data_IF_631109736973
#
_entry.id   IF_631109736973
#
_cell.length_a   1.000
_cell.length_b   1.000
_cell.length_c   1.000
_cell.angle_alpha   90.00
_cell.angle_beta   90.00
_cell.angle_gamma   90.00
#
_symmetry.space_group_name_H-M   'P 1'
#
loop_
_entity.id
_entity.type
_entity.pdbx_description
1 polymer ?
#
# COMPACT_ATOMS: atom_id res chain seq x y z
N UNK A 1 -22.41 -29.61 5.53
CA UNK A 1 -21.89 -29.16 4.27
C UNK A 1 -22.25 -30.44 3.12
N UNK A 2 -22.11 -31.61 3.35
CA UNK A 2 -22.67 -32.35 2.11
C UNK A 2 -23.72 -32.33 1.43
N UNK A 3 -24.44 -32.36 2.44
CA UNK A 3 -25.77 -32.36 2.07
C UNK A 3 -26.36 -30.42 1.02
N UNK A 4 -25.85 -29.46 1.69
CA UNK A 4 -25.54 -28.62 0.55
C UNK A 4 -25.51 -28.33 -0.86
N UNK A 5 -24.08 -29.07 -0.90
CA UNK A 5 -23.28 -29.54 -2.26
C UNK A 5 -23.82 -30.50 -3.06
N UNK A 6 -24.80 -31.51 -2.48
CA UNK A 6 -25.69 -32.15 -3.26
C UNK A 6 -26.81 -31.29 -3.67
N UNK A 7 -27.12 -30.60 -2.66
CA UNK A 7 -29.05 -29.23 -3.21
C UNK A 7 -28.18 -28.67 -4.22
N UNK A 8 -27.04 -28.11 -4.36
CA UNK A 8 -26.44 -27.58 -5.13
C UNK A 8 -26.36 -28.06 -6.55
N UNK A 9 -25.87 -29.76 -6.36
CA UNK A 9 -25.46 -30.75 -7.92
C UNK A 9 -27.09 -30.77 -8.36
N UNK A 10 -28.00 -30.97 -7.26
CA UNK A 10 -29.27 -31.60 -7.93
C UNK A 10 -30.22 -30.02 -8.62
N UNK A 11 -29.89 -29.20 -7.93
CA UNK A 11 -30.31 -27.80 -8.69
C UNK A 11 -29.82 -27.08 -9.99
N UNK A 12 -28.59 -27.52 -10.13
CA UNK A 12 -28.14 -27.51 -11.86
C UNK A 12 -28.50 -28.29 -12.76
N UNK A 13 -28.22 -29.75 -12.20
CA UNK A 13 -28.22 -30.89 -13.20
C UNK A 13 -30.24 -30.20 -13.78
N UNK A 14 -30.87 -29.77 -12.88
CA UNK A 14 -32.71 -29.32 -13.56
C UNK A 14 -32.50 -28.59 -14.22
N UNK A 15 -31.48 -27.19 -14.33
CA UNK A 15 -31.31 -26.37 -15.16
C UNK A 15 -30.81 -26.92 -16.53
N UNK A 16 -29.32 -28.01 -16.56
CA UNK A 16 -29.08 -28.32 -17.31
C UNK A 16 -30.37 -28.47 -18.59
N UNK A 17 -31.12 -29.61 -18.00
CA UNK A 17 -32.00 -30.14 -18.58
C UNK A 17 -32.66 -29.05 -19.42
N UNK A 18 -33.14 -27.57 -18.97
CA UNK A 18 -34.10 -27.04 -19.37
C UNK A 18 -33.23 -26.36 -20.57
N UNK A 19 -32.15 -25.78 -19.95
CA UNK A 19 -31.07 -24.69 -21.05
C UNK A 19 -30.82 -26.17 -22.53
N UNK A 20 -30.72 -27.10 -22.04
CA UNK A 20 -30.47 -27.99 -23.28
C UNK A 20 -32.07 -28.51 -24.01
N UNK A 21 -33.10 -27.96 -23.77
CA UNK A 21 -34.28 -27.95 -24.75
C UNK A 21 -34.50 -26.49 -25.21
N UNK A 22 -33.79 -25.80 -24.33
CA UNK A 22 -33.91 -24.60 -25.22
C UNK A 22 -33.01 -23.47 -26.36
N UNK A 23 -32.29 -24.64 -25.94
CA UNK A 23 -30.36 -24.42 -26.79
C UNK A 23 -30.82 -25.14 -28.37
N UNK A 24 -31.62 -26.30 -27.69
CA UNK A 24 -31.85 -26.85 -29.06
C UNK A 24 -33.36 -26.49 -29.70
N UNK A 25 -34.50 -25.72 -29.14
CA UNK A 25 -35.19 -25.03 -29.98
C UNK A 25 -34.76 -24.00 -30.15
N UNK A 26 -33.38 -23.31 -30.36
CA UNK A 26 -32.96 -22.72 -31.21
C UNK A 26 -31.86 -22.50 -31.87
N UNK A 27 -31.83 -23.67 -32.07
CA UNK A 27 -30.98 -24.17 -33.47
C UNK A 27 -29.25 -24.55 -32.98
N UNK A 28 -29.04 -24.61 -32.12
CA UNK A 28 -27.80 -24.84 -30.96
C UNK A 28 -27.62 -26.12 -31.82
N UNK A 29 -26.92 -26.41 -32.56
CA UNK A 29 -26.17 -28.31 -32.77
C UNK A 29 -24.88 -28.31 -31.56
N UNK A 30 -25.00 -29.71 -31.16
CA UNK A 30 -24.13 -30.34 -30.35
C UNK A 30 -24.22 -31.47 -30.00
N UNK A 31 -23.49 -32.31 -29.02
CA UNK A 31 -23.59 -33.63 -28.39
C UNK A 31 -24.43 -33.64 -27.03
N UNK A 32 -25.53 -33.60 -27.29
CA UNK A 32 -26.93 -33.22 -26.16
C UNK A 32 -27.15 -34.66 -25.49
N UNK A 33 -26.24 -35.48 -25.65
CA UNK A 33 -26.36 -36.41 -24.77
C UNK A 33 -25.11 -36.64 -23.83
N UNK A 34 -24.30 -35.90 -24.15
CA UNK A 34 -22.95 -35.70 -23.62
C UNK A 34 -22.76 -34.86 -23.27
N UNK A 35 -23.04 -33.87 -22.89
CA UNK A 35 -22.64 -32.63 -22.60
C UNK A 35 -21.43 -32.47 -21.93
N UNK A 36 -20.86 -31.80 -21.99
CA UNK A 36 -19.30 -30.99 -21.13
C UNK A 36 -19.73 -29.95 -20.02
N UNK A 37 -19.65 -31.15 -18.81
CA UNK A 37 -20.34 -30.21 -17.24
C UNK A 37 -18.84 -30.40 -16.34
N UNK A 38 -19.01 -28.55 -15.92
CA UNK A 38 -17.69 -28.58 -15.30
C UNK A 38 -17.84 -29.42 -13.41
N UNK A 39 -19.39 -29.98 -13.38
CA UNK A 39 -19.77 -30.53 -12.10
C UNK A 39 -19.69 -32.24 -12.53
N UNK A 40 -19.10 -32.71 -12.91
CA UNK A 40 -19.24 -34.04 -13.61
C UNK A 40 -17.86 -34.78 -12.83
N UNK A 41 -17.49 -36.00 -12.21
CA UNK A 41 -16.71 -35.79 -11.36
C UNK A 41 -15.28 -36.52 -12.34
N UNK A 42 -15.58 -37.07 -13.57
CA UNK A 42 -14.51 -36.56 -14.74
C UNK A 42 -13.76 -35.25 -14.53
N UNK A 43 -14.66 -34.40 -14.86
CA UNK A 43 -14.10 -33.04 -15.12
C UNK A 43 -13.41 -32.84 -13.75
N UNK A 44 -14.19 -32.79 -12.85
CA UNK A 44 -13.79 -32.45 -11.04
C UNK A 44 -12.30 -33.17 -11.00
N UNK A 45 -12.17 -34.39 -11.27
CA UNK A 45 -11.15 -35.11 -11.27
C UNK A 45 -9.90 -34.44 -12.28
N UNK A 46 -10.11 -34.36 -13.35
CA UNK A 46 -8.83 -33.83 -14.45
C UNK A 46 -8.35 -32.11 -13.88
N UNK A 47 -9.53 -31.21 -13.28
CA UNK A 47 -9.31 -30.19 -12.68
C UNK A 47 -8.02 -30.31 -11.55
N UNK A 48 -8.88 -31.31 -10.38
CA UNK A 48 -8.10 -30.92 -9.46
C UNK A 48 -6.44 -31.76 -9.88
N UNK A 49 -6.29 -32.73 -10.80
CA UNK A 49 -4.73 -33.53 -11.14
C UNK A 49 -4.03 -31.85 -12.11
N UNK A 50 -4.92 -31.65 -12.61
CA UNK A 50 -3.96 -30.23 -13.28
C UNK A 50 -3.49 -29.24 -12.03
N UNK A 51 -4.25 -28.84 -11.48
CA UNK A 51 -3.77 -28.07 -9.58
C UNK A 51 -3.03 -28.48 -8.83
N UNK A 52 -2.92 -30.11 -8.73
CA UNK A 52 -1.75 -30.57 -8.30
C UNK A 52 -0.11 -30.34 -8.92
N UNK A 53 -0.33 -30.56 -10.52
CA UNK A 53 0.45 -30.19 -11.15
C UNK A 53 1.38 -28.68 -10.91
N UNK A 54 0.48 -28.01 -10.41
CA UNK A 54 1.41 -26.64 -9.88
C UNK A 54 1.60 -27.10 -8.45
N UNK A 55 0.87 -27.51 -7.77
CA UNK A 55 1.73 -27.99 -6.38
C UNK A 55 2.81 -28.69 -6.33
N UNK A 56 3.10 -29.47 -7.25
CA UNK A 56 4.18 -30.56 -7.63
C UNK A 56 5.44 -29.73 -8.07
N UNK A 57 5.02 -28.53 -8.76
CA UNK A 57 6.30 -27.55 -9.56
C UNK A 57 6.68 -27.03 -8.42
N UNK A 58 5.88 -26.37 -7.35
CA UNK A 58 6.30 -25.54 -6.37
C UNK A 58 5.93 -24.09 -6.48
N UNK A 59 4.99 -23.79 -7.26
CA UNK A 59 4.43 -21.96 -7.98
C UNK A 59 2.70 -22.40 -7.52
N UNK A 60 2.49 -23.48 -6.58
CA UNK A 60 1.34 -22.57 -6.04
C UNK A 60 1.95 -22.67 -4.24
N UNK A 61 1.66 -22.04 -3.99
CA UNK A 61 1.60 -21.64 -2.32
C UNK A 61 0.10 -21.01 -1.86
N UNK A 62 0.06 -21.12 -0.82
CA UNK A 62 -0.73 -20.19 0.60
C UNK A 62 -0.15 -18.73 0.76
N UNK A 63 -0.61 -17.80 0.24
CA UNK A 63 -0.10 -16.46 0.90
C UNK A 63 -2.29 -15.34 0.91
N UNK A 64 -1.46 -14.20 1.71
CA UNK A 64 -2.58 -13.24 1.64
C UNK A 64 -2.07 -12.16 0.43
N UNK A 65 -3.39 -11.21 0.19
CA UNK A 65 -3.14 -10.16 -0.80
C UNK A 65 -4.10 -9.71 -0.54
N UNK A 66 -3.90 -8.21 -0.31
CA UNK A 66 -5.01 -7.51 0.04
C UNK A 66 -6.15 -7.14 -1.13
N UNK A 67 -7.18 -6.72 -1.14
CA UNK A 67 -8.33 -6.78 -2.12
C UNK A 67 -9.12 -5.98 -1.30
N UNK A 68 -10.02 -5.32 -2.60
CA UNK A 68 -10.56 -4.02 -2.29
C UNK A 68 -11.99 -4.52 -2.10
N UNK A 69 -12.20 -3.31 -0.70
CA UNK A 69 -13.42 -4.11 0.30
C UNK A 69 -14.52 -2.51 0.21
N UNK A 70 -16.03 -2.84 0.08
CA UNK A 70 -16.67 -1.80 -0.22
C UNK A 70 -17.24 -2.09 1.67
N UNK A 71 -17.41 -0.65 1.92
CA UNK A 71 -17.91 -1.06 3.75
C UNK A 71 -18.93 -1.04 3.70
N UNK A 72 -20.03 -0.42 2.05
CA UNK A 72 -21.49 -0.37 2.49
C UNK A 72 -22.32 -1.73 2.27
N UNK A 73 -21.45 -2.34 1.25
CA UNK A 73 -21.98 -3.80 0.76
C UNK A 73 -21.42 -4.55 1.81
N UNK A 74 -20.31 -4.54 2.40
CA UNK A 74 -19.82 -5.50 3.20
C UNK A 74 -19.07 -6.51 2.90
N UNK A 75 -18.62 -6.52 1.56
CA UNK A 75 -17.84 -7.72 0.75
C UNK A 75 -16.59 -7.08 0.08
N UNK A 76 -15.54 -8.21 -0.62
CA UNK A 76 -14.77 -7.79 -1.22
C UNK A 76 -15.01 -7.52 -2.66
N UNK A 77 -14.45 -6.58 -3.34
CA UNK A 77 -14.92 -6.83 -5.03
C UNK A 77 -14.21 -6.88 -5.48
N UNK A 78 -14.22 -7.89 -6.58
CA UNK A 78 -13.12 -7.91 -8.16
C UNK A 78 -13.22 -6.93 -8.52
N UNK A 79 -11.51 -6.50 -9.60
CA UNK A 79 -11.48 -5.27 -9.89
C UNK A 79 -12.34 -4.94 -11.25
N UNK A 80 -13.06 -5.70 -11.79
CA UNK A 80 -13.86 -4.94 -12.67
C UNK A 80 -15.28 -4.71 -12.09
N UNK A 81 -15.30 -4.95 -11.16
CA UNK A 81 -16.51 -4.14 -10.09
C UNK A 81 -15.97 -2.56 -9.32
N UNK A 82 -14.58 -2.33 -9.45
CA UNK A 82 -14.30 -1.42 -9.01
C UNK A 82 -14.15 0.04 -10.07
N UNK A 83 -15.08 1.25 -9.81
CA UNK A 83 -14.96 2.33 -9.95
C UNK A 83 -14.44 3.54 -10.01
N UNK A 84 -13.49 4.22 -11.15
CA UNK A 84 -12.30 5.19 -10.29
C UNK A 84 -13.28 6.91 -10.72
N UNK A 85 -13.12 7.03 -10.03
CA UNK A 85 -14.02 8.96 -9.79
C UNK A 85 -13.15 9.67 -9.47
N UNK A 86 -12.95 10.91 -10.17
CA UNK A 86 -12.77 11.79 -9.45
C UNK A 86 -12.43 12.26 -7.82
N UNK A 87 -11.61 12.15 -6.91
CA UNK A 87 -11.98 12.49 -6.14
C UNK A 87 -11.18 13.74 -5.52
N UNK A 88 -11.96 14.40 -4.63
CA UNK A 88 -11.13 15.72 -3.46
C UNK A 88 -10.86 15.48 -2.57
N UNK A 89 -9.63 14.80 -2.29
CA UNK A 89 -8.94 14.45 -0.75
C UNK A 89 -8.14 15.31 -0.17
N UNK A 90 -7.78 15.27 1.24
CA UNK A 90 -7.06 16.08 1.85
C UNK A 90 -5.85 15.68 2.00
N UNK A 91 -4.61 16.42 1.53
CA UNK A 91 -3.50 15.64 1.88
C UNK A 91 -2.62 16.37 2.92
N UNK A 92 -1.82 15.77 3.56
CA UNK A 92 -0.97 16.18 4.63
C UNK A 92 0.70 16.03 4.55
N UNK A 93 1.33 17.06 4.96
CA UNK A 93 2.82 16.40 5.25
C UNK A 93 2.79 16.72 6.93
N UNK A 94 4.07 15.18 7.49
CA UNK A 94 3.66 14.87 8.33
C UNK A 94 5.32 14.52 8.87
N UNK A 95 5.92 15.84 9.76
CA UNK A 95 7.35 15.05 10.43
C UNK A 95 7.58 13.99 11.28
N UNK A 96 8.26 13.40 11.35
CA UNK A 96 8.64 12.46 12.10
C UNK A 96 10.28 13.10 12.54
N UNK A 97 10.52 13.20 14.08
CA UNK A 97 11.62 13.32 14.64
C UNK A 97 12.56 12.22 14.78
N UNK A 98 13.87 12.52 14.48
CA UNK A 98 14.72 11.25 14.61
C UNK A 98 15.04 11.00 16.44
N UNK A 99 14.81 9.90 16.58
CA UNK A 99 15.12 9.24 18.06
C UNK A 99 16.89 9.66 18.34
N UNK A 100 17.70 9.87 19.31
CA UNK A 100 18.64 10.19 18.83
C UNK A 100 19.56 9.66 20.15
N UNK A 101 18.69 8.42 20.65
CA UNK A 101 19.30 7.24 21.93
C UNK A 101 18.85 6.33 21.41
N UNK A 102 18.64 6.28 20.50
CA UNK A 102 18.38 4.71 19.49
C UNK A 102 19.20 4.34 18.11
N UNK A 103 18.97 5.58 17.62
CA UNK A 103 19.83 6.02 16.59
C UNK A 103 21.38 6.63 16.34
N UNK A 104 22.48 5.82 15.83
CA UNK A 104 23.82 6.51 15.66
C UNK A 104 24.27 7.53 14.91
N UNK A 105 22.99 8.69 14.69
CA UNK A 105 22.95 9.70 13.80
C UNK A 105 24.28 11.13 14.06
N UNK A 106 24.75 11.49 12.74
CA UNK A 106 25.53 12.46 12.88
C UNK A 106 24.41 13.88 13.97
N UNK A 107 25.30 14.66 14.35
CA UNK A 107 23.98 15.80 15.32
C UNK A 107 23.31 16.71 14.52
N UNK A 108 23.30 17.30 12.75
CA UNK A 108 22.49 17.58 12.46
C UNK A 108 21.95 16.83 11.85
N UNK A 109 21.78 15.58 11.13
CA UNK A 109 20.82 14.66 11.21
C UNK A 109 19.85 14.16 12.26
N UNK A 110 20.59 14.37 13.09
CA UNK A 110 19.53 14.04 14.26
C UNK A 110 18.85 14.99 15.03
N UNK A 111 18.80 16.12 14.54
CA UNK A 111 18.03 17.22 14.66
C UNK A 111 17.20 17.67 13.66
N UNK A 112 17.40 16.94 12.47
CA UNK A 112 16.68 16.98 11.29
C UNK A 112 15.24 16.56 11.53
N UNK A 113 13.99 16.36 10.70
CA UNK A 113 12.92 15.74 10.51
C UNK A 113 12.39 15.28 9.46
N UNK A 114 12.66 14.00 9.08
CA UNK A 114 11.76 13.07 8.20
C UNK A 114 10.73 14.18 7.83
N UNK A 115 9.98 14.21 6.55
CA UNK A 115 8.96 14.40 6.36
C UNK A 115 8.34 13.64 4.96
N UNK A 116 6.82 13.11 5.45
CA UNK A 116 6.15 12.46 4.57
C UNK A 116 5.12 13.26 4.17
N UNK A 117 4.39 12.68 2.88
CA UNK A 117 3.27 13.34 2.30
C UNK A 117 2.59 12.12 1.80
N UNK A 118 1.11 12.60 2.63
CA UNK A 118 0.25 11.94 2.09
C UNK A 118 -1.17 12.08 1.64
N UNK A 119 -2.46 11.42 0.94
CA UNK A 119 -3.65 11.83 0.67
C UNK A 119 -4.38 11.14 1.86
N UNK A 120 -3.91 10.13 2.65
CA UNK A 120 -4.75 9.51 2.84
C UNK A 120 -4.45 9.53 4.83
N UNK A 121 -4.82 10.79 5.41
CA UNK A 121 -4.58 11.43 6.56
C UNK A 121 -4.83 10.40 7.86
N UNK A 122 -6.15 9.65 7.82
CA UNK A 122 -6.34 8.37 8.60
C UNK A 122 -5.54 7.41 8.80
N UNK A 123 -4.71 7.49 7.82
CA UNK A 123 -3.76 6.17 8.38
C UNK A 123 -2.22 6.22 8.92
N UNK A 124 -2.17 7.57 9.00
CA UNK A 124 -1.01 7.89 10.23
C UNK A 124 -1.03 7.25 11.60
N UNK A 125 -2.45 6.84 12.21
CA UNK A 125 -2.53 6.49 13.32
C UNK A 125 -2.26 4.77 13.63
N UNK A 126 -1.39 4.28 12.65
CA UNK A 126 -1.81 2.75 12.26
C UNK A 126 0.05 2.90 11.65
N UNK A 127 0.83 4.04 11.55
CA UNK A 127 2.30 3.82 11.14
C UNK A 127 2.70 3.29 11.54
N UNK A 128 4.03 2.39 11.10
CA UNK A 128 4.74 1.35 11.63
C UNK A 128 6.25 1.51 11.16
N UNK A 129 6.38 2.52 10.09
CA UNK A 129 7.90 2.80 9.61
C UNK A 129 7.59 3.83 8.48
N UNK A 130 8.96 4.46 8.34
CA UNK A 130 9.03 5.48 6.68
C UNK A 130 9.87 4.81 6.10
N UNK A 131 9.58 4.41 4.80
CA UNK A 131 10.23 3.87 3.55
C UNK A 131 11.17 4.95 3.09
N UNK A 132 12.62 4.78 2.57
CA UNK A 132 13.33 5.69 2.40
C UNK A 132 13.64 4.65 0.88
N UNK A 133 14.31 5.06 -0.55
CA UNK A 133 15.08 4.47 -1.60
C UNK A 133 16.53 4.81 -1.02
N UNK A 134 17.50 3.54 -1.19
CA UNK A 134 18.95 4.45 -1.01
C UNK A 134 19.69 4.44 -2.26
N UNK A 135 18.74 4.60 -3.80
CA UNK A 135 19.18 4.93 -4.76
C UNK A 135 18.51 6.81 -4.62
N UNK A 136 17.97 6.67 -4.47
CA UNK A 136 17.57 8.38 -4.24
C UNK A 136 18.66 9.26 -3.95
N UNK A 137 18.88 10.50 -3.87
CA UNK A 137 19.95 11.67 -3.73
C UNK A 137 18.75 12.40 -2.23
N UNK A 138 19.28 12.17 -1.30
CA UNK A 138 18.58 13.18 0.17
C UNK A 138 19.23 14.22 -0.22
N UNK A 139 18.94 15.12 1.34
CA UNK A 139 19.73 16.29 1.56
C UNK A 139 19.14 16.87 2.97
N UNK A 140 19.70 17.81 3.67
CA UNK A 140 19.15 18.15 5.10
C UNK A 140 19.19 19.52 4.69
N UNK A 141 18.34 20.20 4.58
CA UNK A 141 17.07 21.38 4.04
C UNK A 141 17.00 22.78 5.51
N UNK A 142 18.24 23.61 5.86
CA UNK A 142 17.59 24.59 7.12
C UNK A 142 16.51 25.53 6.37
N UNK A 143 15.76 25.72 6.90
CA UNK A 143 14.76 26.83 6.65
C UNK A 143 15.59 27.92 7.30
N UNK A 144 15.52 29.22 6.70
CA UNK A 144 15.94 30.16 6.36
C UNK A 144 15.34 31.42 6.94
N UNK A 145 13.81 31.73 6.04
CA UNK A 145 13.17 32.96 6.08
C UNK A 145 11.59 31.69 5.39
N UNK A 146 10.49 32.25 6.32
CA UNK A 146 9.14 31.98 6.06
C UNK A 146 8.39 33.12 5.68
N UNK A 147 7.46 32.88 4.67
CA UNK A 147 5.87 34.10 4.83
C UNK A 147 5.46 33.43 6.37
N UNK A 148 4.25 34.82 6.56
CA UNK A 148 3.39 34.11 7.92
C UNK A 148 2.47 33.21 7.34
N UNK A 149 2.01 32.62 8.71
CA UNK A 149 1.74 31.44 8.70
C UNK A 149 1.81 30.64 8.06
N UNK A 150 3.25 30.28 8.12
CA UNK A 150 3.95 28.99 7.48
C UNK A 150 4.02 28.27 9.01
N UNK A 151 4.05 27.08 8.12
CA UNK A 151 3.94 25.41 9.03
C UNK A 151 5.48 25.53 9.44
N UNK A 152 6.41 26.28 9.08
CA UNK A 152 7.48 26.11 9.48
C UNK A 152 8.51 27.11 9.92
N UNK A 153 9.74 26.84 10.93
CA UNK A 153 10.42 28.55 11.12
C UNK A 153 11.68 28.73 10.91
N UNK A 154 11.93 29.72 10.97
CA UNK A 154 13.37 29.76 10.71
C UNK A 154 14.39 29.29 11.92
N UNK A 155 15.43 28.14 10.89
CA UNK A 155 16.00 27.29 12.01
C UNK A 155 15.85 26.30 11.74
N UNK A 156 14.63 25.81 11.36
CA UNK A 156 14.31 23.96 11.59
C UNK A 156 15.19 23.46 10.54
N UNK A 157 15.26 22.10 10.74
CA UNK A 157 16.19 21.20 9.55
C UNK A 157 14.78 20.37 9.22
N UNK A 158 14.89 20.11 7.80
CA UNK A 158 14.06 18.92 7.20
C UNK A 158 15.00 17.72 6.18
N UNK A 159 14.41 16.77 6.26
CA UNK A 159 15.34 15.74 5.48
C UNK A 159 13.92 15.57 3.87
N UNK A 160 14.71 15.69 2.70
CA UNK A 160 13.82 15.54 1.76
C UNK A 160 14.82 14.89 0.58
N UNK A 161 14.21 13.99 -0.05
CA UNK A 161 14.61 13.95 -1.55
C UNK A 161 14.99 15.10 -2.43
N UNK A 162 16.43 15.04 -3.09
CA UNK A 162 16.68 16.37 -3.05
C UNK A 162 16.06 17.10 -4.89
N UNK A 163 15.53 16.19 -5.00
CA UNK A 163 14.05 16.90 -6.37
C UNK A 163 13.34 17.08 -5.97
N UNK A 164 13.16 16.61 -5.28
CA UNK A 164 11.49 17.18 -4.19
C UNK A 164 11.56 18.78 -3.39
N UNK A 165 12.87 18.98 -2.58
CA UNK A 165 12.95 19.69 -1.97
C UNK A 165 12.18 21.20 -2.05
N UNK A 166 12.70 21.38 -3.14
CA UNK A 166 12.09 22.93 -3.37
C UNK A 166 10.71 22.46 -3.21
N UNK A 167 10.20 22.05 -4.21
CA UNK A 167 8.59 22.20 -4.06
C UNK A 167 8.08 21.91 -3.05
N UNK A 168 8.49 21.01 -2.10
CA UNK A 168 7.77 20.81 -0.63
C UNK A 168 8.49 22.14 0.29
N UNK A 169 9.55 22.78 0.08
CA UNK A 169 9.53 23.74 0.68
C UNK A 169 9.10 25.19 0.83
N UNK A 170 8.57 25.18 -0.93
CA UNK A 170 7.28 26.57 -1.34
C UNK A 170 6.55 25.83 -0.64
N UNK A 171 5.92 24.73 -0.65
CA UNK A 171 4.49 24.30 -0.61
C UNK A 171 4.11 25.15 0.97
N UNK A 172 5.45 24.82 2.16
CA UNK A 172 5.20 25.22 3.43
C UNK A 172 5.42 26.24 3.72
N UNK A 173 5.51 27.45 2.58
CA UNK A 173 5.64 28.80 2.44
C UNK A 173 6.99 29.33 3.30
N UNK A 174 7.51 28.69 2.81
CA UNK A 174 9.76 29.00 2.96
C UNK A 174 9.99 29.57 1.57
N UNK A 175 10.70 30.86 2.08
CA UNK A 175 10.64 31.84 0.89
C UNK A 175 12.33 31.82 0.45
N UNK A 176 13.10 31.07 1.68
CA UNK A 176 14.82 31.04 1.51
C UNK A 176 15.12 29.56 2.13
N UNK A 177 16.18 28.94 2.22
CA UNK A 177 16.47 27.61 2.73
C UNK A 177 17.39 27.55 2.33
N UNK A 178 18.44 26.79 2.58
CA UNK A 178 19.66 26.25 2.61
C UNK A 178 19.61 24.89 2.46
N UNK A 179 20.41 24.09 1.77
CA UNK A 179 20.63 22.42 1.32
C UNK A 179 22.30 22.30 2.32
N UNK A 180 22.39 21.84 3.59
CA UNK A 180 22.98 21.83 4.46
C UNK A 180 24.27 20.80 3.83
N UNK A 181 23.50 19.44 3.43
CA UNK A 181 25.15 18.20 3.17
C UNK A 181 23.69 17.52 2.40
N UNK A 182 24.42 16.05 1.72
CA UNK A 182 23.40 14.64 1.33
C UNK A 182 23.72 14.12 2.43
N UNK A 183 22.97 13.25 2.45
CA UNK A 183 22.90 11.79 3.45
C UNK A 183 22.51 11.01 2.71
N UNK A 184 23.03 9.96 2.57
CA UNK A 184 23.21 8.39 2.26
C UNK A 184 22.27 7.83 2.89
N UNK A 185 21.91 6.31 1.99
CA UNK A 185 20.77 5.58 2.28
C UNK A 185 21.80 4.76 3.74
N UNK A 186 23.35 4.53 3.76
CA UNK A 186 23.84 4.04 4.84
C UNK A 186 23.60 4.66 6.31
N UNK A 187 23.52 6.17 6.03
CA UNK A 187 23.15 6.65 7.32
C UNK A 187 21.47 6.64 7.78
N UNK A 188 20.68 6.58 7.16
CA UNK A 188 19.51 6.18 7.40
C UNK A 188 18.76 4.57 7.37
N UNK A 189 19.49 3.62 7.34
CA UNK A 189 19.28 2.18 7.65
C UNK A 189 19.55 1.98 8.79
N UNK A 190 19.34 2.28 9.86
CA UNK A 190 19.91 2.35 11.12
C UNK A 190 18.89 3.48 12.23
N UNK A 191 18.34 4.36 11.49
CA UNK A 191 17.80 5.45 11.89
C UNK A 191 16.19 5.15 12.20
N UNK A 192 15.93 5.52 13.65
CA UNK A 192 14.48 4.99 13.96
C UNK A 192 13.83 6.51 14.45
N UNK A 193 12.57 6.80 14.26
CA UNK A 193 11.85 7.86 14.06
C UNK A 193 10.95 7.86 15.35
N UNK A 194 10.06 9.00 15.91
CA UNK A 194 9.23 8.97 16.61
C UNK A 194 8.02 8.88 16.06
N UNK A 195 6.99 7.94 16.64
CA UNK A 195 5.88 8.14 16.18
C UNK A 195 5.13 10.09 16.20
N UNK A 196 4.24 10.54 14.79
CA UNK A 196 4.23 11.77 15.05
C UNK A 196 2.85 11.91 16.63
N UNK A 197 2.20 11.28 16.79
CA UNK A 197 1.08 11.21 17.63
C UNK A 197 1.74 10.52 19.29
N UNK A 198 2.80 10.26 19.59
CA UNK A 198 3.95 9.84 20.59
C UNK A 198 3.16 10.80 22.04
N UNK A 199 3.28 11.70 21.61
CA UNK A 199 2.95 12.72 22.39
C UNK A 199 1.61 12.89 23.28
N UNK A 200 -0.10 12.65 22.01
CA UNK A 200 -0.82 12.85 22.53
C UNK A 200 -1.13 11.26 23.53
N UNK A 201 -0.73 9.35 23.12
CA UNK A 201 -0.84 8.64 24.10
C UNK A 201 0.27 8.12 24.05
N UNK A 202 0.30 7.30 25.24
CA UNK A 202 1.51 5.96 25.38
C UNK A 202 1.41 5.29 23.99
N UNK A 203 0.02 4.48 23.84
CA UNK A 203 -0.16 3.79 22.49
C UNK A 203 0.57 4.00 21.43
N UNK A 204 0.80 5.03 20.85
CA UNK A 204 2.09 5.46 19.79
C UNK A 204 3.50 5.91 20.40
N UNK A 205 3.88 5.35 21.09
CA UNK A 205 5.25 5.09 22.22
C UNK A 205 6.48 4.21 21.82
N UNK A 206 5.69 3.80 20.46
CA UNK A 206 6.78 2.73 19.74
C UNK A 206 7.81 3.25 19.23
N UNK A 207 8.71 2.25 18.15
CA UNK A 207 10.05 2.85 17.50
C UNK A 207 9.60 2.74 15.79
N UNK A 208 9.52 3.83 14.92
CA UNK A 208 9.11 3.75 13.64
C UNK A 208 10.77 3.28 13.32
N UNK A 209 10.63 2.39 12.56
CA UNK A 209 11.92 2.52 11.96
C UNK A 209 12.07 2.84 10.78
N UNK A 210 13.11 4.23 10.07
CA UNK A 210 13.68 3.32 8.50
C UNK A 210 13.81 2.23 8.09
N UNK A 211 12.89 2.23 6.52
CA UNK A 211 13.61 0.78 5.77
C UNK A 211 13.52 1.11 4.68
N UNK A 212 14.02 0.52 3.79
CA UNK A 212 14.40 0.37 2.71
C UNK A 212 13.15 -0.12 1.37
N UNK A 213 13.21 0.85 0.78
CA UNK A 213 11.61 0.51 -0.43
C UNK A 213 12.05 0.77 -1.51
N UNK A 214 11.57 0.17 -2.59
CA UNK A 214 12.14 0.40 -4.06
C UNK A 214 11.02 0.99 -4.59
N UNK A 215 9.83 1.02 -3.85
CA UNK A 215 8.81 1.59 -4.16
C UNK A 215 8.33 3.36 -3.90
N UNK A 216 9.45 3.44 -3.36
CA UNK A 216 9.76 5.03 -2.86
C UNK A 216 10.32 5.78 -3.95
N UNK A 217 10.06 7.08 -4.97
CA UNK A 217 10.37 7.21 -6.03
C UNK A 217 10.84 9.31 -5.79
N UNK A 218 11.04 9.59 -6.59
CA UNK A 218 11.00 11.27 -6.79
C UNK A 218 10.04 11.86 -7.78
N UNK A 219 9.37 11.17 -7.89
CA UNK A 219 8.35 11.83 -9.02
C UNK A 219 7.17 12.53 -8.44
N UNK A 220 6.80 12.21 -7.01
CA UNK A 220 5.77 12.92 -5.87
C UNK A 220 6.30 13.06 -4.21
N UNK A 221 5.68 13.65 -3.57
CA UNK A 221 5.76 13.77 -1.99
C UNK A 221 7.22 14.11 -1.62
N UNK A 222 8.30 13.64 -0.58
CA UNK A 222 9.43 14.20 -0.31
C UNK A 222 10.51 13.40 -1.03
N UNK A 223 9.79 11.90 -1.47
CA UNK A 223 11.17 11.04 -0.87
C UNK A 223 11.30 10.05 0.15
N UNK A 224 10.20 10.17 0.54
CA UNK A 224 9.90 9.39 1.78
C UNK A 224 8.32 8.49 1.84
N UNK A 225 8.10 7.52 1.96
CA UNK A 225 6.62 7.46 2.34
C UNK A 225 6.46 6.74 3.58
N UNK A 226 5.44 7.23 4.20
CA UNK A 226 4.71 6.58 5.82
C UNK A 226 4.42 5.27 5.42
N UNK A 227 5.11 3.82 6.33
CA UNK A 227 4.07 2.34 5.86
C UNK A 227 3.05 2.27 7.02
N UNK A 228 1.93 1.93 6.35
CA UNK A 228 1.22 1.31 7.55
C UNK A 228 0.37 0.12 6.94
N UNK A 229 1.17 -0.96 7.48
CA UNK A 229 0.62 -2.22 7.20
C UNK A 229 -1.07 -2.94 7.11
N UNK A 230 -1.57 -3.21 5.94
CA UNK A 230 -2.84 -3.42 5.80
C UNK A 230 -3.51 -2.30 5.46
N UNK A 231 -3.13 -1.00 5.36
CA UNK A 231 -3.82 -0.07 4.63
C UNK A 231 -3.53 0.00 3.21
N UNK A 232 -2.28 -0.58 2.45
CA UNK A 232 -1.98 -0.34 0.70
C UNK A 232 -1.50 -1.56 0.71
N UNK A 233 -1.42 -2.33 -1.06
CA UNK A 233 -0.80 -3.07 -1.13
C UNK A 233 0.93 -3.10 -1.15
N UNK A 234 1.56 -1.98 -0.96
CA UNK A 234 3.17 -1.82 -0.93
C UNK A 234 3.55 -1.70 0.22
N UNK A 235 2.67 -1.06 1.14
CA UNK A 235 2.68 -1.51 2.61
C UNK A 235 2.83 -2.95 3.42
N UNK A 236 2.07 -3.90 2.50
CA UNK A 236 1.81 -5.28 3.14
C UNK A 236 3.08 -6.08 2.83
#
# INVERSE_FOLDING_TARGET
MLDFRQECRSFAEGWVNIQRAEFQRLGVTGAWENPYLTMNFHAERVIAEEFMTFLMTGTLYQGSKPVMWSPVEKTALAEAEIEYHEHKSHTIWVPFAFQNDKSNLADDLAAARVVIWTTTPWTIPSNKAVAYNPKISYGIYRVDETEDESWTNPGDLYLFADALAEECLSKSRVTSFSRLRAVTGDELSDAVCTHPLATLDDFWSYDVPMIDGDHVTEEAGTGFVHTAPSHGADDY
#
